data_IF_250511493589
#
_entry.id   IF_250511493589
#
_cell.length_a   1.000
_cell.length_b   1.000
_cell.length_c   1.000
_cell.angle_alpha   90.00
_cell.angle_beta   90.00
_cell.angle_gamma   90.00
#
_symmetry.space_group_name_H-M   'P 1'
#
loop_
_entity.id
_entity.type
_entity.pdbx_description
1 polymer ?
#
# COMPACT_ATOMS: atom_id res chain seq x y z
N UNK A 1 22.58 -25.50 2.84
CA UNK A 1 23.42 -24.12 2.67
C UNK A 1 24.85 -24.00 1.94
N UNK A 2 25.85 -24.86 2.08
CA UNK A 2 26.95 -24.79 1.49
C UNK A 2 26.69 -24.86 0.18
N UNK A 3 25.82 -25.73 -0.71
CA UNK A 3 25.20 -25.52 -2.13
C UNK A 3 25.33 -23.91 -2.74
N UNK A 4 23.80 -23.09 -1.67
CA UNK A 4 23.56 -21.83 -1.60
C UNK A 4 25.09 -20.64 -1.84
N UNK A 5 25.79 -20.96 -0.73
CA UNK A 5 26.88 -20.10 -0.93
C UNK A 5 27.40 -20.13 -1.72
N UNK A 6 27.91 -21.40 -2.07
CA UNK A 6 28.96 -21.59 -3.64
C UNK A 6 28.38 -20.79 -4.72
N UNK A 7 26.83 -21.08 -4.94
CA UNK A 7 26.36 -20.17 -6.28
C UNK A 7 26.09 -18.76 -5.96
N UNK A 8 26.17 -18.49 -4.38
CA UNK A 8 26.28 -16.87 -4.62
C UNK A 8 27.82 -16.44 -4.90
N UNK A 9 28.88 -17.12 -4.38
CA UNK A 9 29.89 -16.87 -4.98
C UNK A 9 30.34 -17.23 -6.20
N UNK A 10 29.86 -17.91 -6.76
CA UNK A 10 29.74 -17.84 -8.24
C UNK A 10 28.92 -16.64 -8.96
N UNK A 11 27.84 -16.64 -8.51
CA UNK A 11 27.54 -15.77 -9.20
C UNK A 11 27.74 -14.24 -8.89
N UNK A 12 28.15 -13.31 -7.74
CA UNK A 12 28.80 -12.56 -7.17
C UNK A 12 29.72 -11.80 -7.57
N UNK A 13 30.79 -13.03 -7.80
CA UNK A 13 32.09 -12.75 -8.29
C UNK A 13 32.47 -12.89 -9.55
N UNK A 14 31.42 -13.39 -10.47
CA UNK A 14 32.07 -14.10 -11.87
C UNK A 14 31.78 -12.21 -12.55
N UNK A 15 32.61 -12.27 -13.58
CA UNK A 15 32.83 -11.39 -14.78
C UNK A 15 31.92 -11.81 -15.92
N UNK A 16 31.90 -13.58 -16.37
CA UNK A 16 31.29 -14.04 -17.14
C UNK A 16 29.41 -13.97 -17.08
N UNK A 17 28.99 -13.91 -17.88
CA UNK A 17 27.34 -14.30 -17.68
C UNK A 17 27.16 -15.89 -17.37
N UNK A 18 27.19 -15.94 -16.35
CA UNK A 18 27.22 -17.53 -16.05
C UNK A 18 25.62 -18.09 -16.18
N UNK A 19 24.82 -17.38 -16.38
CA UNK A 19 23.32 -17.59 -16.56
C UNK A 19 22.68 -18.13 -17.88
N UNK A 20 23.83 -17.57 -18.75
CA UNK A 20 23.71 -18.21 -20.36
C UNK A 20 24.29 -19.54 -20.46
N UNK A 21 24.43 -20.43 -19.53
CA UNK A 21 25.34 -21.73 -19.52
C UNK A 21 24.27 -22.91 -18.58
N UNK A 22 23.57 -23.30 -19.67
CA UNK A 22 22.71 -24.56 -19.19
C UNK A 22 23.39 -25.57 -17.56
N UNK A 23 24.71 -26.12 -18.24
CA UNK A 23 25.09 -26.73 -16.86
C UNK A 23 25.32 -26.27 -15.88
N UNK A 24 25.56 -24.65 -15.71
CA UNK A 24 24.98 -23.77 -14.06
C UNK A 24 23.57 -23.43 -13.99
N UNK A 25 23.05 -23.45 -14.91
CA UNK A 25 21.42 -22.70 -14.71
C UNK A 25 20.34 -23.94 -14.21
N UNK A 26 20.38 -24.57 -15.01
CA UNK A 26 19.71 -26.20 -14.96
C UNK A 26 19.63 -26.59 -12.97
N UNK A 27 21.03 -26.43 -12.82
CA UNK A 27 20.98 -27.36 -11.47
C UNK A 27 20.76 -25.80 -10.57
N UNK A 28 21.12 -24.98 -10.52
CA UNK A 28 20.73 -23.94 -9.80
C UNK A 28 19.03 -23.93 -9.73
N UNK A 29 18.15 -23.88 -11.13
CA UNK A 29 16.82 -23.68 -10.94
C UNK A 29 16.27 -25.00 -10.37
N UNK A 30 16.79 -26.24 -10.30
CA UNK A 30 16.30 -27.84 -10.09
C UNK A 30 16.63 -27.48 -8.58
N UNK A 31 17.59 -26.63 -7.85
CA UNK A 31 17.88 -26.26 -6.31
C UNK A 31 16.83 -25.32 -5.74
N UNK A 32 16.78 -24.29 -6.55
CA UNK A 32 15.52 -23.04 -5.98
C UNK A 32 14.43 -24.18 -6.13
N UNK A 33 13.81 -24.86 -7.03
CA UNK A 33 13.06 -25.16 -7.04
C UNK A 33 12.61 -26.64 -5.70
N UNK A 34 13.57 -27.00 -4.99
CA UNK A 34 13.26 -27.79 -4.01
C UNK A 34 12.91 -26.90 -3.11
N UNK A 35 13.14 -25.77 -2.59
CA UNK A 35 12.79 -24.58 -1.52
C UNK A 35 11.05 -24.39 -1.90
N UNK A 36 10.16 -25.00 -0.78
CA UNK A 36 9.01 -25.49 -1.04
C UNK A 36 8.57 -23.59 0.05
N UNK A 37 8.04 -22.76 -0.13
CA UNK A 37 7.14 -21.94 1.00
C UNK A 37 6.87 -22.97 2.25
N UNK A 38 7.68 -22.62 3.29
CA UNK A 38 7.34 -23.13 4.75
C UNK A 38 8.69 -22.83 5.73
N UNK A 39 8.03 -23.16 6.89
CA UNK A 39 9.36 -22.58 7.82
C UNK A 39 11.02 -23.28 7.76
N UNK A 40 11.79 -22.65 7.39
CA UNK A 40 13.05 -23.21 6.68
C UNK A 40 14.01 -22.63 8.10
N UNK A 41 15.47 -23.30 8.16
CA UNK A 41 16.48 -22.34 9.06
C UNK A 41 16.52 -21.18 8.55
N UNK A 42 16.98 -20.48 10.25
CA UNK A 42 17.06 -18.94 9.76
C UNK A 42 18.29 -18.64 9.01
N UNK A 43 19.30 -19.31 9.16
CA UNK A 43 20.49 -19.67 8.22
C UNK A 43 20.34 -19.99 6.99
N UNK A 44 19.06 -20.90 6.70
CA UNK A 44 19.13 -21.26 5.16
C UNK A 44 18.39 -19.95 4.38
N UNK A 45 17.20 -19.43 5.04
CA UNK A 45 16.73 -18.51 4.71
C UNK A 45 17.28 -17.30 4.55
N UNK A 46 18.44 -16.71 5.36
CA UNK A 46 19.74 -16.21 4.76
C UNK A 46 20.17 -16.10 3.62
N UNK A 47 20.73 -17.74 3.56
CA UNK A 47 21.59 -17.60 2.69
C UNK A 47 20.60 -17.85 1.27
N UNK A 48 19.88 -18.18 1.34
CA UNK A 48 18.46 -17.92 -0.15
C UNK A 48 18.56 -16.66 -0.29
N UNK A 49 18.04 -16.05 0.57
CA UNK A 49 17.46 -14.39 0.29
C UNK A 49 18.90 -13.80 -0.43
N UNK A 50 20.17 -14.11 -0.01
CA UNK A 50 21.38 -13.56 -0.46
C UNK A 50 21.38 -14.15 -1.46
N UNK A 51 21.37 -15.30 -1.95
CA UNK A 51 21.45 -15.97 -3.68
C UNK A 51 20.29 -15.26 -4.31
N UNK A 52 19.07 -15.34 -3.84
CA UNK A 52 17.99 -14.87 -4.63
C UNK A 52 17.96 -13.12 -5.27
N UNK A 53 18.80 -12.31 -4.02
CA UNK A 53 18.91 -10.86 -4.28
C UNK A 53 20.55 -11.10 -5.07
N UNK A 54 20.82 -11.97 -5.17
CA UNK A 54 23.16 -11.68 -6.34
C UNK A 54 21.71 -11.93 -7.85
N UNK A 55 20.80 -12.62 -7.72
CA UNK A 55 20.22 -13.26 -9.03
C UNK A 55 19.57 -12.34 -9.63
N UNK A 56 18.68 -11.43 -8.91
CA UNK A 56 18.21 -9.92 -9.30
C UNK A 56 18.89 -9.11 -9.79
N UNK A 57 20.43 -8.64 -9.21
CA UNK A 57 21.16 -8.09 -9.02
C UNK A 57 21.79 -8.01 -10.61
N UNK A 58 22.02 -9.57 -11.00
CA UNK A 58 22.46 -10.50 -12.15
C UNK A 58 21.39 -10.18 -13.60
N UNK A 59 20.14 -10.68 -13.19
CA UNK A 59 19.37 -10.53 -13.83
C UNK A 59 18.56 -9.17 -14.65
N UNK A 60 19.05 -7.86 -13.74
CA UNK A 60 18.89 -6.09 -14.05
C UNK A 60 19.91 -6.26 -14.46
N UNK A 61 21.13 -6.75 -14.72
CA UNK A 61 22.18 -6.28 -15.50
C UNK A 61 21.67 -7.01 -17.21
N UNK A 62 21.40 -8.10 -16.52
CA UNK A 62 20.87 -8.53 -18.46
C UNK A 62 19.37 -9.62 -18.49
N UNK A 63 18.74 -8.43 -18.82
CA UNK A 63 16.98 -9.01 -18.44
C UNK A 63 16.55 -9.83 -19.83
N UNK A 64 17.49 -10.47 -20.45
CA UNK A 64 17.13 -11.77 -21.44
C UNK A 64 16.72 -13.14 -20.91
N UNK A 65 17.98 -12.79 -19.59
CA UNK A 65 18.17 -13.84 -19.06
C UNK A 65 16.87 -14.49 -18.02
N UNK A 66 16.07 -13.69 -18.21
CA UNK A 66 14.88 -13.57 -17.14
C UNK A 66 13.75 -14.73 -17.59
N UNK A 67 13.41 -14.73 -18.84
CA UNK A 67 12.98 -16.03 -19.62
C UNK A 67 13.28 -17.21 -18.83
N UNK A 68 14.36 -17.61 -18.43
CA UNK A 68 14.98 -19.14 -18.27
C UNK A 68 14.58 -19.14 -16.83
N UNK A 69 14.38 -18.69 -15.98
CA UNK A 69 13.77 -18.61 -14.61
C UNK A 69 12.03 -18.94 -14.50
N UNK A 70 11.74 -19.11 -15.84
CA UNK A 70 10.05 -19.21 -15.35
C UNK A 70 10.07 -20.38 -16.02
N UNK A 71 8.99 -20.92 -14.69
CA UNK A 71 8.55 -22.56 -14.74
C UNK A 71 7.03 -22.81 -15.66
N UNK A 72 6.73 -23.65 -15.73
CA UNK A 72 5.33 -24.25 -16.41
C UNK A 72 4.67 -24.22 -14.60
N UNK A 73 3.61 -23.40 -14.29
CA UNK A 73 2.59 -23.50 -13.75
C UNK A 73 1.89 -25.08 -13.85
N UNK A 74 0.89 -25.16 -12.92
CA UNK A 74 0.06 -26.28 -12.94
C UNK A 74 -1.24 -25.92 -13.56
N UNK A 75 -1.53 -24.55 -13.92
CA UNK A 75 -2.56 -23.99 -14.93
C UNK A 75 -2.04 -23.54 -16.37
N UNK A 76 -0.90 -23.94 -16.53
CA UNK A 76 0.08 -23.71 -18.14
C UNK A 76 0.31 -21.92 -17.66
N UNK A 77 0.20 -21.21 -16.46
CA UNK A 77 0.77 -20.19 -16.19
C UNK A 77 2.37 -20.21 -15.92
N UNK A 78 3.23 -19.59 -16.41
CA UNK A 78 4.42 -19.39 -16.24
C UNK A 78 4.73 -18.49 -14.95
N UNK A 79 5.28 -19.15 -14.03
CA UNK A 79 5.31 -18.87 -12.93
C UNK A 79 6.88 -18.79 -12.09
N UNK A 80 6.97 -17.30 -12.03
CA UNK A 80 8.85 -16.74 -11.94
C UNK A 80 9.29 -17.27 -10.67
N UNK A 81 10.41 -18.19 -10.86
CA UNK A 81 10.22 -19.24 -9.02
C UNK A 81 11.24 -17.99 -8.42
N UNK A 82 11.96 -17.01 -8.55
CA UNK A 82 13.16 -16.29 -7.93
C UNK A 82 11.75 -15.34 -7.10
N UNK A 83 10.68 -14.84 -7.64
CA UNK A 83 9.38 -14.09 -7.40
C UNK A 83 8.77 -14.38 -6.69
N UNK A 84 7.95 -16.04 -6.71
CA UNK A 84 7.45 -16.69 -5.52
C UNK A 84 8.44 -16.85 -4.18
N UNK A 85 9.93 -17.44 -4.67
CA UNK A 85 10.74 -17.89 -3.67
C UNK A 85 10.58 -16.17 -2.59
N UNK A 86 10.60 -15.02 -2.68
CA UNK A 86 11.22 -13.63 -2.12
C UNK A 86 9.95 -13.30 -1.87
N UNK A 87 8.07 -13.39 -2.26
CA UNK A 87 6.84 -12.82 -1.77
C UNK A 87 7.05 -13.15 -0.72
N UNK A 88 7.21 -14.39 0.45
CA UNK A 88 7.03 -14.50 1.66
C UNK A 88 7.80 -14.01 2.67
N UNK A 89 9.10 -13.09 2.22
CA UNK A 89 10.07 -12.54 3.38
C UNK A 89 9.51 -11.35 2.94
N UNK A 90 8.62 -11.00 2.61
CA UNK A 90 8.26 -9.03 2.25
C UNK A 90 7.86 -8.30 3.83
N UNK A 91 7.27 -8.71 4.62
CA UNK A 91 7.15 -8.42 5.58
C UNK A 91 7.79 -8.92 6.91
N UNK A 92 9.10 -9.44 6.18
CA UNK A 92 9.85 -9.99 7.45
C UNK A 92 10.65 -8.86 8.16
N UNK A 93 11.24 -9.06 9.74
CA UNK A 93 11.90 -7.85 10.50
C UNK A 93 13.58 -8.09 10.10
N UNK A 94 13.94 -7.28 9.76
CA UNK A 94 15.68 -7.63 9.67
C UNK A 94 16.52 -7.47 8.38
N UNK A 95 17.34 -7.92 8.19
CA UNK A 95 17.87 -7.82 6.98
C UNK A 95 17.45 -8.63 5.81
N UNK A 96 17.12 -10.13 6.34
CA UNK A 96 16.20 -10.67 5.57
C UNK A 96 15.33 -9.94 4.53
N UNK A 97 14.68 -9.36 5.16
CA UNK A 97 12.91 -9.00 4.83
C UNK A 97 13.43 -7.58 4.11
N UNK A 98 14.37 -6.92 4.48
CA UNK A 98 15.06 -5.75 3.88
C UNK A 98 15.85 -6.41 2.35
N UNK A 99 16.85 -7.41 2.37
CA UNK A 99 17.47 -7.76 1.32
C UNK A 99 16.44 -8.31 0.41
N UNK A 100 14.98 -8.75 0.56
CA UNK A 100 13.98 -9.57 0.39
C UNK A 100 13.08 -8.44 -0.72
N UNK A 101 12.98 -7.17 0.14
CA UNK A 101 12.18 -5.71 -0.96
C UNK A 101 13.64 -5.38 -1.21
N UNK A 102 14.24 -5.12 -1.42
CA UNK A 102 15.71 -4.55 -2.54
C UNK A 102 15.54 -6.03 -3.93
N UNK A 103 15.74 -7.08 -3.68
CA UNK A 103 15.41 -8.12 -4.58
C UNK A 103 14.16 -7.75 -5.63
N UNK A 104 13.32 -7.71 -5.14
CA UNK A 104 11.61 -7.50 -5.37
C UNK A 104 11.71 -6.15 -6.41
N UNK A 105 12.39 -4.66 -5.89
CA UNK A 105 12.29 -3.69 -6.35
C UNK A 105 13.34 -4.02 -7.83
N UNK A 106 14.27 -4.95 -7.65
CA UNK A 106 14.87 -5.01 -8.82
C UNK A 106 14.10 -5.42 -9.91
N UNK A 107 13.31 -7.02 -9.31
CA UNK A 107 11.91 -7.33 -10.49
C UNK A 107 10.81 -6.40 -10.87
N UNK A 108 10.10 -5.23 -9.95
CA UNK A 108 9.66 -4.13 -10.37
C UNK A 108 10.35 -3.24 -11.53
N UNK A 109 11.41 -2.70 -10.92
CA UNK A 109 12.18 -1.71 -12.13
C UNK A 109 12.40 -3.06 -13.83
N UNK A 110 12.46 -4.18 -13.58
CA UNK A 110 12.46 -4.23 -15.16
C UNK A 110 11.48 -4.84 -15.53
N UNK A 111 10.13 -4.95 -14.58
CA UNK A 111 8.65 -4.70 -15.25
C UNK A 111 8.46 -3.00 -15.84
N UNK A 112 9.30 -2.35 -15.92
CA UNK A 112 8.60 -1.16 -16.30
C UNK A 112 9.18 -0.69 -18.25
N UNK A 113 10.64 -1.75 -18.13
CA UNK A 113 10.74 -2.22 -19.75
C UNK A 113 9.95 -3.73 -20.28
N UNK A 114 9.57 -4.11 -19.51
CA UNK A 114 9.14 -5.53 -20.18
C UNK A 114 7.51 -5.49 -19.61
N UNK A 115 6.59 -5.41 -20.83
CA UNK A 115 5.49 -5.34 -20.59
C UNK A 115 4.73 -7.24 -20.13
N UNK A 116 5.09 -8.22 -20.84
CA UNK A 116 5.53 -9.58 -20.35
C UNK A 116 5.35 -9.42 -18.66
N UNK A 117 6.45 -9.29 -18.31
CA UNK A 117 6.64 -9.41 -16.92
C UNK A 117 5.70 -8.19 -15.89
N UNK A 118 5.65 -7.23 -16.27
CA UNK A 118 4.18 -6.25 -15.91
C UNK A 118 2.46 -7.27 -15.69
N UNK A 119 2.36 -7.62 -16.92
CA UNK A 119 1.36 -8.43 -17.11
C UNK A 119 1.60 -10.05 -15.87
N UNK A 120 2.29 -10.72 -15.79
CA UNK A 120 2.53 -11.75 -14.97
C UNK A 120 2.29 -10.72 -13.65
N UNK A 121 2.99 -10.27 -13.33
CA UNK A 121 3.03 -9.49 -11.98
C UNK A 121 1.39 -9.40 -11.93
N UNK A 122 0.75 -8.38 -12.90
CA UNK A 122 -0.46 -8.43 -12.51
C UNK A 122 -1.78 -9.21 -12.76
N UNK A 123 -1.57 -10.23 -13.79
CA UNK A 123 -2.33 -11.01 -13.23
C UNK A 123 -2.12 -12.60 -12.83
N UNK A 124 -0.83 -13.12 -12.71
CA UNK A 124 -0.55 -14.21 -12.33
C UNK A 124 0.33 -14.28 -11.00
N UNK A 125 0.65 -13.09 -10.06
CA UNK A 125 1.55 -13.38 -9.56
C UNK A 125 1.27 -12.88 -7.80
N UNK A 126 -0.08 -12.63 -7.56
CA UNK A 126 -0.98 -11.89 -5.99
C UNK A 126 0.05 -11.22 -5.46
N UNK A 127 0.46 -10.41 -6.31
CA UNK A 127 1.96 -9.43 -5.47
C UNK A 127 1.29 -8.18 -4.85
N UNK A 128 0.23 -7.48 -5.70
CA UNK A 128 -0.15 -6.47 -5.31
C UNK A 128 -1.27 -6.58 -4.30
N UNK A 129 -2.20 -7.65 -4.14
CA UNK A 129 -3.41 -8.15 -3.24
C UNK A 129 -1.81 -8.27 -1.83
N UNK A 130 -0.95 -9.53 -1.78
CA UNK A 130 -0.38 -9.54 -0.84
C UNK A 130 0.34 -8.48 0.15
N UNK A 131 0.81 -7.08 -1.07
CA UNK A 131 1.00 -6.26 0.05
C UNK A 131 0.01 -5.29 0.15
N UNK A 132 -1.35 -5.27 -0.13
CA UNK A 132 -2.06 -4.49 0.54
C UNK A 132 -2.75 -5.15 1.80
N UNK A 133 -2.68 -6.39 2.13
CA UNK A 133 -3.20 -7.22 3.25
C UNK A 133 -2.12 -7.24 4.39
N UNK A 134 -0.94 -7.24 3.10
CA UNK A 134 -0.21 -7.14 4.52
C UNK A 134 0.07 -5.87 5.26
N UNK A 135 -0.25 -4.75 4.34
CA UNK A 135 0.12 -3.14 5.73
C UNK A 135 -1.62 -3.40 6.38
N UNK A 136 -2.59 -3.78 6.36
CA UNK A 136 -3.89 -4.28 7.04
C UNK A 136 -3.09 -4.88 8.30
N UNK A 137 -2.97 -5.81 7.69
CA UNK A 137 -2.14 -7.05 9.19
C UNK A 137 -1.51 -6.29 9.82
N UNK A 138 0.03 -5.36 9.51
CA UNK A 138 1.11 -4.53 10.31
C UNK A 138 0.19 -3.84 10.88
N UNK A 139 -0.93 -2.72 10.32
CA UNK A 139 -1.47 -2.15 10.73
C UNK A 139 -2.37 -2.33 12.39
N UNK A 140 -2.84 -3.58 12.07
CA UNK A 140 -3.90 -4.12 12.95
C UNK A 140 -2.66 -4.31 13.90
N UNK A 141 -1.43 -4.61 14.37
CA UNK A 141 -0.20 -4.80 14.99
C UNK A 141 -0.02 -3.41 15.84
N UNK A 142 -0.22 -2.44 15.32
CA UNK A 142 0.15 -1.30 15.85
C UNK A 142 -0.51 -0.62 17.50
N UNK A 143 0.43 -0.47 17.98
CA UNK A 143 -0.31 -0.08 19.03
C UNK A 143 -1.38 1.09 18.60
N UNK A 144 -2.62 0.85 19.98
CA UNK A 144 -3.64 1.54 19.79
C UNK A 144 -3.53 2.62 20.50
N UNK A 145 -2.91 2.66 21.20
CA UNK A 145 -2.55 3.82 22.42
C UNK A 145 -1.25 4.34 22.41
N UNK A 146 -0.75 5.23 22.05
CA UNK A 146 0.85 6.11 21.85
C UNK A 146 1.22 6.71 23.34
N UNK A 147 2.25 6.23 23.88
CA UNK A 147 2.41 6.31 24.86
C UNK A 147 2.88 8.08 24.90
N UNK A 148 2.22 8.73 25.75
CA UNK A 148 2.53 10.33 25.27
C UNK A 148 3.53 10.57 26.30
N UNK A 149 4.77 11.25 25.61
CA UNK A 149 6.01 12.25 26.07
C UNK A 149 5.47 13.75 26.43
N UNK A 150 5.39 14.33 27.45
CA UNK A 150 4.89 15.52 27.49
C UNK A 150 3.75 16.05 27.29
N UNK A 151 2.70 17.29 27.70
CA UNK A 151 1.98 18.29 27.03
C UNK A 151 1.79 18.82 25.71
N UNK A 152 2.80 19.12 25.20
CA UNK A 152 3.31 19.14 24.29
C UNK A 152 2.77 18.41 22.85
N UNK A 153 3.06 16.97 22.96
CA UNK A 153 3.09 16.37 21.81
C UNK A 153 1.83 16.64 21.26
N UNK A 154 2.32 16.08 19.70
CA UNK A 154 1.52 16.37 18.76
C UNK A 154 1.39 15.38 17.69
N UNK A 155 2.24 14.58 17.14
CA UNK A 155 2.50 13.95 16.23
C UNK A 155 4.25 13.31 16.38
N UNK A 156 3.99 12.20 15.60
CA UNK A 156 5.17 11.18 16.25
C UNK A 156 6.81 11.53 15.32
N UNK A 157 7.43 11.76 15.68
CA UNK A 157 8.69 11.45 15.14
C UNK A 157 9.33 10.92 15.18
N UNK A 158 10.55 10.52 14.60
CA UNK A 158 11.29 9.09 14.18
C UNK A 158 11.93 8.67 15.67
N UNK A 159 12.76 9.36 15.92
CA UNK A 159 12.63 9.36 17.47
C UNK A 159 11.65 8.08 18.62
N UNK A 160 9.98 8.40 18.27
CA UNK A 160 8.95 8.18 18.98
C UNK A 160 9.01 6.58 18.73
N UNK A 161 9.06 6.28 17.61
CA UNK A 161 8.29 5.51 16.70
C UNK A 161 10.01 3.60 16.40
N UNK A 162 11.03 4.80 16.20
CA UNK A 162 12.30 3.85 16.34
C UNK A 162 12.23 2.50 16.73
N UNK A 163 11.67 2.57 17.91
CA UNK A 163 11.98 1.60 19.22
C UNK A 163 10.59 0.82 19.01
N UNK A 164 9.71 0.97 18.13
CA UNK A 164 8.79 -0.02 18.24
C UNK A 164 8.56 -0.98 16.83
N UNK A 165 9.38 -2.08 17.24
CA UNK A 165 8.98 -3.23 16.21
C UNK A 165 7.96 -3.21 15.10
N UNK A 166 6.65 -2.33 15.41
CA UNK A 166 5.35 -2.94 14.61
C UNK A 166 5.13 -1.91 13.81
N UNK A 167 5.76 -1.01 14.06
CA UNK A 167 5.31 0.06 13.40
C UNK A 167 6.74 0.81 12.27
N UNK A 168 7.74 0.07 12.85
CA UNK A 168 8.95 -0.06 12.13
C UNK A 168 9.34 -1.21 10.59
N UNK A 169 8.33 -2.18 11.04
CA UNK A 169 8.22 -2.89 10.00
C UNK A 169 6.52 -2.29 8.88
N UNK A 170 5.90 -1.71 9.75
CA UNK A 170 4.43 -1.07 9.27
C UNK A 170 4.95 -0.10 7.76
N UNK A 171 6.23 0.75 8.27
CA UNK A 171 6.99 2.09 7.61
C UNK A 171 8.06 0.93 6.62
N UNK A 172 8.60 0.24 6.97
CA UNK A 172 9.19 -0.19 5.75
C UNK A 172 8.67 -0.74 4.90
N UNK A 173 7.09 -1.62 5.12
CA UNK A 173 6.33 -2.10 4.18
C UNK A 173 5.66 -0.85 3.36
N UNK A 174 5.31 0.11 4.07
CA UNK A 174 4.74 1.91 3.45
C UNK A 174 5.61 1.84 2.46
N UNK A 175 7.13 2.02 2.91
CA UNK A 175 8.03 2.86 2.14
C UNK A 175 8.21 2.08 1.24
N UNK A 176 8.26 0.20 0.84
CA UNK A 176 8.48 -0.84 -0.14
C UNK A 176 7.31 -0.45 -1.21
N UNK A 177 5.88 -0.17 -0.42
CA UNK A 177 4.89 0.51 -1.38
C UNK A 177 5.58 1.67 -2.42
N UNK A 178 5.85 2.83 -1.68
CA UNK A 178 6.33 3.82 -2.17
C UNK A 178 7.43 3.43 -3.41
N UNK A 179 8.11 3.22 -2.83
CA UNK A 179 9.02 2.57 -4.09
C UNK A 179 8.58 1.73 -5.10
N UNK A 180 8.00 0.77 -4.86
CA UNK A 180 7.36 -0.09 -5.86
C UNK A 180 6.40 1.11 -7.13
N UNK A 181 5.32 2.11 -6.37
CA UNK A 181 5.05 2.90 -7.33
C UNK A 181 6.05 3.70 -7.94
N UNK A 182 7.30 4.30 -7.74
CA UNK A 182 8.25 4.78 -8.20
C UNK A 182 8.53 4.00 -9.98
N UNK A 183 8.66 2.97 -9.26
CA UNK A 183 9.60 1.99 -10.31
C UNK A 183 9.32 1.09 -11.55
N UNK A 184 7.94 0.68 -10.90
CA UNK A 184 7.45 -0.64 -11.69
C UNK A 184 6.62 0.01 -13.08
N UNK A 185 6.45 -0.96 -13.48
CA UNK A 185 5.23 -0.64 -14.80
C UNK A 185 3.93 -0.10 -14.43
N UNK A 186 3.17 1.38 -15.07
CA UNK A 186 2.03 1.76 -14.83
C UNK A 186 0.95 0.64 -14.71
N UNK A 187 0.87 -0.43 -14.97
CA UNK A 187 -0.37 -1.36 -15.10
C UNK A 187 -0.13 -1.94 -13.78
N UNK A 188 1.37 -2.48 -13.01
CA UNK A 188 1.61 -2.73 -11.39
C UNK A 188 1.58 -1.50 -10.67
N UNK A 189 1.62 -0.55 -10.92
CA UNK A 189 1.66 0.94 -10.04
C UNK A 189 -0.33 0.73 -9.39
N UNK A 190 -0.72 1.51 -10.95
CA UNK A 190 -2.29 1.45 -10.53
C UNK A 190 -3.18 0.29 -10.33
N UNK A 191 -2.17 -1.10 -10.29
CA UNK A 191 -3.24 -2.30 -9.37
C UNK A 191 -2.86 -2.28 -8.04
N UNK A 192 -1.38 -1.43 -7.72
CA UNK A 192 -1.26 -1.92 -6.76
C UNK A 192 -1.71 -0.42 -5.61
N UNK A 193 -1.54 0.57 -6.20
CA UNK A 193 -2.87 1.70 -5.75
C UNK A 193 -4.34 1.27 -5.36
N UNK A 194 -4.96 0.73 -6.22
CA UNK A 194 -6.49 0.34 -5.97
C UNK A 194 -6.00 -0.70 -4.84
N UNK A 195 -5.34 -1.82 -4.76
CA UNK A 195 -5.66 -2.48 -3.57
C UNK A 195 -5.37 -2.02 -2.15
N UNK A 196 -4.22 -1.39 -2.77
CA UNK A 196 -4.47 -0.37 -1.22
C UNK A 196 -5.20 0.39 -0.33
N UNK A 197 -5.85 1.11 -1.64
CA UNK A 197 -6.96 1.90 -1.33
C UNK A 197 -8.05 0.92 -1.20
N UNK A 198 -8.62 -0.13 -1.58
CA UNK A 198 -9.61 -0.80 -1.04
C UNK A 198 -9.53 -1.66 -0.22
N UNK A 199 -8.33 -2.37 -0.32
CA UNK A 199 -8.05 -3.51 0.99
C UNK A 199 -7.19 -2.72 2.33
N UNK A 200 -7.10 -1.76 2.17
CA UNK A 200 -6.19 -1.15 3.39
C UNK A 200 -6.76 0.35 3.67
N UNK A 201 -6.84 1.13 3.09
CA UNK A 201 -7.49 2.35 3.57
C UNK A 201 -9.01 2.46 3.70
N UNK A 202 -9.88 2.00 2.94
CA UNK A 202 -11.22 1.86 3.12
C UNK A 202 -11.53 1.10 4.32
N UNK A 203 -11.15 -0.44 4.03
CA UNK A 203 -11.39 -1.19 5.39
C UNK A 203 -11.35 -1.14 6.63
N UNK A 204 -9.95 -0.51 6.86
CA UNK A 204 -8.82 -0.68 8.22
C UNK A 204 -9.03 1.08 8.36
N UNK A 205 -8.09 1.80 7.86
CA UNK A 205 -8.05 2.96 8.12
C UNK A 205 -9.28 4.00 8.50
N UNK A 206 -10.24 3.40 7.40
CA UNK A 206 -11.77 4.55 7.34
C UNK A 206 -11.99 3.98 9.01
N UNK A 207 -12.88 2.74 9.06
CA UNK A 207 -13.04 2.65 10.66
C UNK A 207 -12.23 2.67 12.04
N UNK A 208 -10.74 2.58 11.24
CA UNK A 208 -10.13 3.06 12.68
C UNK A 208 -10.26 4.99 13.04
N UNK A 209 -10.14 5.62 12.37
CA UNK A 209 -10.65 6.92 12.14
C UNK A 209 -11.82 7.49 12.84
N UNK A 210 -12.75 6.36 12.94
CA UNK A 210 -14.01 6.57 13.36
C UNK A 210 -14.51 5.79 14.32
N UNK A 211 -13.53 5.00 15.27
CA UNK A 211 -13.36 4.28 16.35
C UNK A 211 -13.99 5.54 17.56
N UNK A 212 -14.51 5.07 18.82
CA UNK A 212 -15.30 5.36 19.58
C UNK A 212 -13.91 6.55 20.80
N UNK A 213 -12.88 5.74 20.82
CA UNK A 213 -12.40 5.56 21.82
C UNK A 213 -11.15 6.79 21.54
N UNK A 214 -10.99 7.93 22.14
CA UNK A 214 -10.30 9.45 22.06
C UNK A 214 -8.63 9.00 22.02
N UNK A 215 -8.13 7.75 22.60
CA UNK A 215 -6.90 7.20 22.65
C UNK A 215 -6.74 6.75 21.44
N UNK A 216 -7.72 6.09 20.75
CA UNK A 216 -7.54 5.26 19.17
C UNK A 216 -7.29 6.16 18.14
N UNK A 217 -8.39 7.28 18.29
CA UNK A 217 -8.38 8.34 17.70
C UNK A 217 -7.31 9.41 17.55
N UNK A 218 -7.04 9.17 18.57
CA UNK A 218 -5.49 10.20 18.59
C UNK A 218 -4.36 9.36 17.59
N UNK A 219 -4.02 7.88 18.03
CA UNK A 219 -3.04 6.82 17.82
C UNK A 219 -3.57 6.50 16.05
N UNK A 220 -4.41 6.71 15.47
CA UNK A 220 -4.92 6.20 14.21
C UNK A 220 -4.83 7.68 13.64
N UNK A 221 -5.27 9.11 14.05
CA UNK A 221 -4.68 10.29 13.15
C UNK A 221 -3.43 10.95 13.33
N UNK A 222 -2.74 9.74 14.08
CA UNK A 222 -0.90 10.53 14.37
C UNK A 222 -0.44 9.53 13.36
N UNK A 223 -0.85 8.25 13.56
CA UNK A 223 -0.47 7.33 11.90
C UNK A 223 -0.95 7.79 10.82
N UNK A 224 -2.09 8.25 10.30
CA UNK A 224 -2.25 9.21 9.11
C UNK A 224 -1.66 9.75 8.74
N UNK A 225 -0.62 11.05 9.51
CA UNK A 225 -0.29 12.10 9.89
C UNK A 225 1.27 11.45 9.12
N UNK A 226 1.85 10.64 9.91
CA UNK A 226 2.93 9.94 9.55
C UNK A 226 3.30 8.86 8.28
N UNK A 227 1.70 8.62 7.77
CA UNK A 227 2.12 7.95 7.10
C UNK A 227 2.11 8.90 5.49
N UNK A 228 0.94 9.92 5.67
CA UNK A 228 0.95 10.55 4.86
C UNK A 228 2.83 11.61 4.58
N UNK A 229 2.93 12.15 5.51
CA UNK A 229 4.64 12.75 5.72
C UNK A 229 5.80 11.85 5.07
N UNK A 230 5.52 10.40 4.69
CA UNK A 230 6.40 9.85 4.49
C UNK A 230 6.41 9.64 3.03
N UNK A 231 4.67 9.77 2.63
CA UNK A 231 4.95 9.12 1.21
C UNK A 231 5.59 10.29 0.21
N UNK A 232 6.67 9.90 -1.00
CA UNK A 232 7.09 10.61 -1.98
C UNK A 232 6.62 10.60 -3.48
N UNK A 233 5.95 9.27 -3.67
CA UNK A 233 4.83 9.11 -4.26
C UNK A 233 3.69 9.27 -5.05
N UNK A 234 3.72 10.11 -6.05
CA UNK A 234 2.41 10.50 -6.31
C UNK A 234 1.46 10.04 -6.45
N UNK A 235 1.32 8.62 -7.30
CA UNK A 235 0.35 7.63 -7.41
C UNK A 235 -0.38 7.72 -6.44
N UNK A 236 0.86 6.65 -5.02
CA UNK A 236 0.37 6.32 -3.36
C UNK A 236 0.24 7.68 -2.66
N UNK A 237 0.15 8.90 -3.37
CA UNK A 237 0.25 10.15 -1.99
C UNK A 237 -1.50 10.68 -2.91
N UNK A 238 -1.58 10.46 -4.24
CA UNK A 238 -3.43 11.12 -5.00
C UNK A 238 -3.74 9.83 -4.15
N UNK A 239 -3.60 8.67 -3.55
CA UNK A 239 -4.90 7.62 -3.28
C UNK A 239 -4.99 7.63 -1.53
N UNK A 240 -3.81 8.30 -1.28
CA UNK A 240 -4.08 8.79 0.09
C UNK A 240 -5.20 10.35 0.24
N UNK A 241 -5.06 11.06 -0.40
CA UNK A 241 -5.49 12.13 -0.62
C UNK A 241 -7.43 11.85 -0.87
N UNK A 242 -7.23 10.82 -2.40
CA UNK A 242 -8.53 10.45 -2.69
C UNK A 242 -9.47 9.63 -1.24
N UNK A 243 -8.73 8.91 -0.75
CA UNK A 243 -9.52 8.53 0.86
C UNK A 243 -10.01 9.67 1.53
N UNK A 244 -8.73 10.63 1.71
CA UNK A 244 -9.13 11.52 2.62
C UNK A 244 -10.67 12.67 2.30
N UNK A 245 -10.46 13.01 1.27
CA UNK A 245 -11.57 13.58 0.88
C UNK A 245 -12.41 13.28 -0.35
N UNK A 246 -12.71 12.00 -0.51
CA UNK A 246 -13.98 11.67 -1.45
C UNK A 246 -14.71 10.40 -0.30
N UNK A 247 -14.03 9.74 0.47
CA UNK A 247 -14.15 8.53 0.68
C UNK A 247 -15.10 9.09 2.33
N UNK A 248 -16.81 8.07 2.73
CA UNK A 248 -17.70 8.18 3.54
C UNK A 248 -17.66 7.08 4.47
N UNK A 249 -17.59 7.42 5.61
CA UNK A 249 -18.32 6.41 6.61
C UNK A 249 -19.14 7.02 7.25
N UNK A 250 -20.69 6.65 7.59
CA UNK A 250 -21.66 6.48 8.18
C UNK A 250 -22.33 7.66 7.81
N UNK A 251 -22.08 8.17 6.22
CA UNK A 251 -22.63 9.35 5.95
C UNK A 251 -21.82 10.61 6.16
N UNK A 252 -20.38 10.56 6.65
CA UNK A 252 -19.54 12.11 6.47
C UNK A 252 -18.38 11.38 6.35
N UNK A 253 -18.02 12.42 5.21
CA UNK A 253 -16.33 12.58 4.65
C UNK A 253 -15.06 12.25 5.53
N UNK A 254 -14.61 11.55 5.41
CA UNK A 254 -13.04 11.53 6.39
C UNK A 254 -12.76 13.24 6.98
N UNK A 255 -12.43 13.70 6.04
CA UNK A 255 -12.17 15.48 5.98
C UNK A 255 -13.23 15.85 7.05
N UNK A 256 -14.57 15.76 6.86
CA UNK A 256 -15.25 16.23 7.99
C UNK A 256 -15.46 16.04 9.11
N UNK A 257 -15.31 14.74 9.44
CA UNK A 257 -14.47 13.80 10.65
C UNK A 257 -13.41 14.61 11.16
N UNK A 258 -12.28 14.67 10.58
CA UNK A 258 -11.19 15.46 11.15
C UNK A 258 -11.23 17.00 11.21
N UNK A 259 -11.99 17.60 10.50
CA UNK A 259 -12.28 19.33 10.83
C UNK A 259 -13.13 19.33 11.80
N UNK A 260 -14.24 18.17 12.10
CA UNK A 260 -14.60 18.29 13.74
C UNK A 260 -13.79 18.25 15.09
N UNK A 261 -12.96 17.11 14.60
CA UNK A 261 -12.30 17.00 15.80
C UNK A 261 -11.03 18.22 16.48
N UNK A 262 -11.12 19.03 15.40
CA UNK A 262 -10.37 21.08 15.68
C UNK A 262 -11.32 21.33 16.81
N UNK A 263 -12.50 21.33 16.74
CA UNK A 263 -13.32 22.22 17.68
C UNK A 263 -13.10 21.04 18.82
N UNK A 264 -12.77 20.19 19.37
CA UNK A 264 -12.70 19.88 20.55
C UNK A 264 -11.54 20.63 21.16
N UNK A 265 -11.81 20.89 22.77
CA UNK A 265 -10.50 21.08 23.52
C UNK A 265 -9.64 20.25 24.00
N UNK A 266 -8.91 19.57 23.45
CA UNK A 266 -8.46 18.01 23.46
C UNK A 266 -6.96 17.92 22.80
N UNK A 267 -6.14 17.00 23.02
CA UNK A 267 -5.07 16.56 22.57
C UNK A 267 -5.45 15.82 21.29
N UNK A 268 -6.24 15.29 20.96
CA UNK A 268 -6.89 15.08 19.51
C UNK A 268 -7.42 16.34 18.37
N UNK A 269 -7.88 17.64 19.00
CA UNK A 269 -7.41 18.60 18.44
C UNK A 269 -5.79 19.23 17.81
N UNK A 270 -5.08 19.04 18.43
CA UNK A 270 -3.44 19.26 18.27
C UNK A 270 -3.06 18.00 17.06
N UNK A 271 -3.31 16.94 17.56
CA UNK A 271 -2.33 16.00 16.72
C UNK A 271 -3.43 16.02 15.24
N UNK A 272 -5.08 16.89 15.30
CA UNK A 272 -5.65 16.97 13.77
C UNK A 272 -4.89 18.04 13.13
N UNK A 273 -4.44 18.87 14.22
CA UNK A 273 -3.81 20.26 13.36
C UNK A 273 -2.57 20.00 12.80
N UNK A 274 -2.00 19.48 13.54
CA UNK A 274 -0.24 18.48 12.92
C UNK A 274 -0.89 18.13 11.36
N UNK A 275 -1.86 17.16 11.49
CA UNK A 275 -2.41 16.57 10.22
C UNK A 275 -2.76 17.35 8.81
N UNK A 276 -3.78 18.34 9.45
CA UNK A 276 -3.95 19.38 8.75
C UNK A 276 -2.92 20.48 8.26
N UNK A 277 -1.60 20.46 9.01
CA UNK A 277 -0.77 21.55 8.43
C UNK A 277 -0.06 20.65 7.54
N UNK A 278 0.15 19.03 7.84
CA UNK A 278 0.62 18.26 6.69
C UNK A 278 0.21 18.42 5.58
N UNK A 279 -0.99 18.18 5.43
CA UNK A 279 -2.28 18.32 4.07
C UNK A 279 -1.62 19.39 3.24
N UNK A 280 -1.99 20.64 4.30
CA UNK A 280 -1.26 21.82 3.82
C UNK A 280 -0.11 21.93 3.02
N UNK A 281 1.04 21.62 3.70
CA UNK A 281 2.30 21.53 3.04
C UNK A 281 2.81 20.63 1.95
N UNK A 282 1.50 19.45 1.73
CA UNK A 282 1.54 19.45 0.61
C UNK A 282 1.72 19.86 -0.98
N UNK A 283 0.84 21.52 -0.62
CA UNK A 283 0.86 22.15 -1.99
C UNK A 283 -0.11 21.65 -2.89
N UNK A 284 -0.84 21.14 -2.81
CA UNK A 284 -2.16 19.89 -3.54
C UNK A 284 -3.29 21.07 -3.86
N UNK A 285 -3.81 21.18 -5.33
CA UNK A 285 -4.40 21.90 -5.57
C UNK A 285 -6.12 21.11 -5.07
N UNK A 286 -6.00 20.59 -4.98
CA UNK A 286 -7.50 19.61 -4.78
C UNK A 286 -7.66 19.88 -3.19
N UNK A 287 -7.02 19.48 -2.38
CA UNK A 287 -6.47 19.97 -0.79
C UNK A 287 -6.79 21.47 -0.39
N UNK A 288 -6.18 22.21 -1.42
CA UNK A 288 -6.01 23.62 -1.03
C UNK A 288 -7.47 24.11 -0.88
N UNK A 289 -8.09 23.78 -2.47
CA UNK A 289 -9.18 23.83 -2.70
C UNK A 289 -10.22 23.27 -1.94
N UNK A 290 -10.32 22.43 -1.18
CA UNK A 290 -11.50 21.58 -0.04
C UNK A 290 -11.11 22.03 0.97
N UNK A 291 -10.21 22.97 1.73
CA UNK A 291 -10.25 23.17 2.73
C UNK A 291 -9.93 24.53 3.04
N UNK A 292 -9.70 25.16 2.04
CA UNK A 292 -9.07 26.82 2.23
C UNK A 292 -9.95 27.76 0.72
N UNK A 293 -10.03 27.20 -0.34
CA UNK A 293 -10.07 28.06 -1.77
C UNK A 293 -11.74 28.25 -1.30
N UNK A 294 -12.55 27.01 -1.27
CA UNK A 294 -13.62 26.48 -1.28
C UNK A 294 -14.73 27.51 -0.62
N UNK A 295 -14.00 28.27 0.81
CA UNK A 295 -14.75 29.23 1.76
C UNK A 295 -14.40 30.76 1.40
N UNK A 296 -13.08 30.64 0.65
CA UNK A 296 -12.79 32.15 0.45
C UNK A 296 -13.16 32.85 -1.27
N UNK A 297 -13.13 31.57 -2.38
CA UNK A 297 -13.66 31.96 -3.63
C UNK A 297 -14.72 32.61 -3.39
N UNK A 298 -15.95 32.34 -3.16
CA UNK A 298 -17.41 33.06 -3.07
C UNK A 298 -17.23 34.38 -2.67
N UNK A 299 -15.95 34.83 -1.91
CA UNK A 299 -15.95 35.95 -1.08
C UNK A 299 -17.04 36.61 0.05
N UNK A 300 -17.64 35.86 0.58
CA UNK A 300 -18.66 35.65 1.18
C UNK A 300 -18.51 36.72 2.47
N UNK A 301 -16.82 35.97 2.96
CA UNK A 301 -16.35 36.90 4.10
C UNK A 301 -15.97 38.38 3.42
N UNK A 302 -16.26 38.83 2.86
CA UNK A 302 -15.41 40.60 2.03
C UNK A 302 -16.79 41.01 1.98
N UNK A 303 -17.01 42.75 3.16
CA UNK A 303 -18.08 43.46 3.00
C UNK A 303 -18.34 43.42 1.58
N UNK A 304 -19.62 43.66 1.23
CA UNK A 304 -20.46 44.07 0.01
C UNK A 304 -19.97 45.08 -1.02
N UNK A 305 -19.39 46.63 -0.08
CA UNK A 305 -18.60 47.39 -0.54
C UNK A 305 -17.61 47.44 -1.28
N UNK A 306 -17.19 46.29 -1.12
CA UNK A 306 -15.46 45.94 -1.29
C UNK A 306 -15.05 44.88 -2.26
N UNK A 307 -16.22 44.26 -2.84
CA UNK A 307 -16.75 43.10 -3.75
C UNK A 307 -16.31 43.55 -5.35
N UNK A 308 -17.13 44.94 -5.71
CA UNK A 308 -16.52 45.65 -6.72
C UNK A 308 -15.23 45.20 -6.93
N UNK A 309 -14.23 45.78 -5.72
CA UNK A 309 -13.01 45.46 -6.19
C UNK A 309 -12.46 44.25 -6.65
N UNK A 310 -12.79 43.34 -6.24
CA UNK A 310 -12.41 41.97 -6.52
C UNK A 310 -13.28 41.51 -8.11
N UNK A 311 -12.27 41.43 -9.09
CA UNK A 311 -12.13 40.96 -10.40
C UNK A 311 -12.84 40.07 -10.81
N UNK A 312 -12.13 38.69 -9.79
CA UNK A 312 -12.80 37.17 -10.40
C UNK A 312 -13.64 36.55 -8.90
N UNK A 313 -14.99 37.36 -8.98
CA UNK A 313 -15.68 36.40 -8.53
C UNK A 313 -16.02 35.18 -8.79
N UNK A 314 -16.12 33.92 -8.28
CA UNK A 314 -16.61 32.69 -9.27
C UNK A 314 -17.91 32.74 -8.26
N UNK A 315 -19.08 33.02 -9.53
CA UNK A 315 -20.73 33.07 -8.86
C UNK A 315 -20.89 31.82 -9.55
N UNK A 316 -19.97 30.86 -10.03
CA UNK A 316 -20.58 29.71 -10.95
C UNK A 316 -20.46 28.85 -10.27
N UNK A 317 -19.71 28.49 -9.03
CA UNK A 317 -19.33 27.00 -8.21
C UNK A 317 -20.76 26.72 -7.93
N UNK A 318 -21.34 27.41 -7.54
CA UNK A 318 -23.20 27.03 -6.80
C UNK A 318 -24.25 26.71 -8.11
N UNK A 319 -23.68 27.12 -9.34
CA UNK A 319 -24.33 26.95 -10.16
C UNK A 319 -24.08 25.95 -11.05
N UNK A 320 -23.20 25.30 -11.13
CA UNK A 320 -22.42 23.74 -11.18
C UNK A 320 -23.01 23.15 -11.10
N UNK A 321 -23.18 22.55 -9.37
CA UNK A 321 -23.55 22.02 -8.78
C UNK A 321 -25.46 22.03 -8.43
N UNK A 322 -25.39 23.22 -9.22
CA UNK A 322 -27.12 22.89 -9.14
C UNK A 322 -27.18 22.15 -10.86
N UNK A 323 -26.46 22.66 -11.53
CA UNK A 323 -26.30 22.28 -13.32
C UNK A 323 -26.06 20.30 -13.04
N UNK A 324 -25.19 20.17 -12.50
CA UNK A 324 -24.84 18.61 -12.40
C UNK A 324 -25.84 17.63 -11.17
N UNK A 325 -26.83 18.38 -10.59
CA UNK A 325 -27.63 17.40 -10.21
C UNK A 325 -29.15 17.61 -10.73
N UNK A 326 -29.32 18.21 -11.33
CA UNK A 326 -30.26 18.23 -12.74
C UNK A 326 -29.67 17.06 -14.00
N UNK A 327 -28.64 16.36 -13.98
CA UNK A 327 -27.90 14.99 -14.84
C UNK A 327 -29.21 14.30 -14.33
N UNK A 328 -29.46 13.48 -15.15
CA UNK A 328 -30.46 12.22 -15.39
C UNK A 328 -30.30 11.49 -14.79
N UNK A 329 -30.63 10.52 -14.16
CA UNK A 329 -30.39 9.46 -13.36
C UNK A 329 -29.48 8.36 -14.44
N UNK A 330 -30.48 8.17 -15.51
CA UNK A 330 -29.90 7.58 -16.53
C UNK A 330 -28.59 7.94 -17.26
N UNK A 331 -28.09 9.46 -16.34
CA UNK A 331 -26.60 9.70 -17.29
C UNK A 331 -25.68 9.75 -16.21
N UNK A 332 -25.89 9.26 -15.00
CA UNK A 332 -25.12 8.93 -13.50
C UNK A 332 -24.30 7.79 -14.33
N UNK A 333 -22.90 7.86 -14.82
CA UNK A 333 -22.65 6.41 -14.81
C UNK A 333 -22.95 5.57 -13.25
N UNK A 334 -23.07 4.47 -13.37
CA UNK A 334 -23.94 3.41 -12.45
C UNK A 334 -22.37 3.14 -11.61
N UNK A 335 -22.14 3.89 -10.40
CA UNK A 335 -21.38 3.58 -9.12
C UNK A 335 -22.05 2.16 -8.53
N UNK A 336 -22.36 1.66 -9.05
CA UNK A 336 -23.58 0.22 -9.01
C UNK A 336 -22.40 -0.98 -8.52
N UNK A 337 -20.85 -0.48 -8.60
CA UNK A 337 -19.96 -1.65 -7.95
C UNK A 337 -19.76 -1.06 -6.69
N UNK A 338 -20.27 -0.17 -5.59
CA UNK A 338 -20.64 -0.39 -4.16
C UNK A 338 -21.53 -1.09 -3.32
N UNK A 339 -22.65 -1.70 -4.21
CA UNK A 339 -23.81 -2.32 -3.19
C UNK A 339 -23.62 -3.96 -3.42
N UNK A 340 -23.70 -4.05 -4.25
CA UNK A 340 -22.99 -5.58 -4.37
C UNK A 340 -21.87 -6.18 -3.62
N UNK A 341 -20.79 -5.45 -3.78
CA UNK A 341 -19.28 -6.08 -3.26
C UNK A 341 -19.46 -6.06 -1.66
N UNK A 342 -20.67 -5.54 -0.65
CA UNK A 342 -21.00 -4.94 0.70
C UNK A 342 -21.26 -6.29 0.90
N UNK A 343 -21.80 -7.04 0.23
CA UNK A 343 -22.12 -8.71 0.04
C UNK A 343 -21.73 -9.88 -0.02
N UNK A 344 -20.90 -9.37 -0.90
CA UNK A 344 -19.94 -11.09 -1.20
C UNK A 344 -18.57 -11.31 -0.69
N UNK A 345 -18.24 -9.45 -0.14
CA UNK A 345 -16.87 -9.51 1.18
C UNK A 345 -17.28 -10.40 2.78
N UNK A 346 -18.46 -10.75 2.35
CA UNK A 346 -19.20 -10.84 3.77
C UNK A 346 -18.57 -13.07 3.96
N UNK A 347 -18.60 -12.79 2.77
CA UNK A 347 -18.83 -14.94 2.56
C UNK A 347 -17.77 -16.02 2.45
N UNK A 348 -16.41 -14.55 2.75
CA UNK A 348 -15.04 -15.83 2.94
C UNK A 348 -14.68 -15.88 4.28
N UNK A 349 -15.56 -16.58 5.12
CA UNK A 349 -15.37 -17.08 6.77
C UNK A 349 -16.26 -17.94 7.16
N UNK A 350 -16.95 -18.62 6.23
CA UNK A 350 -17.38 -20.17 6.82
C UNK A 350 -16.58 -21.28 6.44
N UNK A 351 -15.96 -21.57 6.99
CA UNK A 351 -14.83 -23.10 7.29
C UNK A 351 -16.35 -23.95 6.81
N UNK A 352 -15.87 -24.84 6.39
CA UNK A 352 -16.77 -26.18 6.02
C UNK A 352 -16.52 -26.77 7.61
N UNK A 353 -17.63 -26.53 8.14
CA UNK A 353 -18.43 -28.04 9.18
C UNK A 353 -18.50 -29.22 8.10
N UNK A 354 -17.83 -30.19 8.58
CA UNK A 354 -18.00 -31.46 7.56
C UNK A 354 -18.78 -32.56 8.30
N UNK A 355 -20.27 -31.96 8.12
CA UNK A 355 -21.18 -33.39 8.93
C UNK A 355 -21.01 -34.59 8.41
N UNK A 356 -20.36 -35.81 9.46
CA UNK A 356 -20.52 -36.94 8.82
C UNK A 356 -21.84 -37.19 9.56
N UNK A 357 -22.17 -38.77 8.55
CA UNK A 357 -23.55 -38.99 8.38
C UNK A 357 -23.89 -39.57 9.45
N UNK A 358 -24.88 -39.95 10.20
CA UNK A 358 -26.03 -41.42 10.32
C UNK A 358 -25.77 -41.77 11.58
N UNK A 359 -27.16 -42.11 12.55
CA UNK A 359 -27.67 -43.08 12.64
C UNK A 359 -29.34 -42.93 12.86
N UNK A 360 -30.09 -43.81 12.31
CA UNK A 360 -31.10 -43.48 11.86
C UNK A 360 -32.05 -44.74 12.93
N UNK A 361 -32.91 -44.69 13.67
CA UNK A 361 -33.97 -45.80 14.14
C UNK A 361 -35.08 -46.27 13.11
N UNK A 362 -34.87 -47.31 13.65
CA UNK A 362 -35.83 -48.39 12.88
C UNK A 362 -36.31 -48.62 11.16
#
# INVERSE_FOLDING_TARGET
>A
VEQLKLYEMLISQSRQPLLRYQPVLRPLVTLLGTFSPGPASPVLENNLVLLLNQLCVSLAREPSTLELFFQDGQEGTANLLIFSLLVPFIHHEGVIGQQARDALLLIMAMSSDNPTMARYITDNSFFCPILATGLSALYSSLPRKIEVRGDDWHFLRREDWIGVSSLVLFMNSLEFCNAVTQVAHPLVQNQLVEYIHNGFLVPVMGPALHKTSIEEMIASTAYLELFLRSISETALLKTFLRFILLHRHDSATILHTLVSRIASNSRLCMVSLTLFRTLLNLNCEDVLLQLVLRYLIPCNHVMLSQRRAVKDLDLYSKTADKFLSLIPKCCQKETLVSQEREEEHATWSKGEDVQHYNTAPY
#
